data_IF_898677086712
#
_entry.id   IF_898677086712
#
_cell.length_a   1.000
_cell.length_b   1.000
_cell.length_c   1.000
_cell.angle_alpha   90.00
_cell.angle_beta   90.00
_cell.angle_gamma   90.00
#
_symmetry.space_group_name_H-M   'P 1'
#
loop_
_entity.id
_entity.type
_entity.pdbx_description
1 polymer ?
#
# COMPACT_ATOMS: atom_id res chain seq x y z
N UNK A 1 -3.06 13.37 76.85
CA UNK A 1 -2.75 12.79 75.92
C UNK A 1 -4.19 12.84 75.08
N UNK A 2 -4.57 13.98 74.28
CA UNK A 2 -5.57 13.68 73.50
C UNK A 2 -5.66 12.79 72.83
N UNK A 3 -6.80 12.21 72.52
CA UNK A 3 -7.03 10.88 71.78
C UNK A 3 -7.44 11.10 70.27
N UNK A 4 -6.58 11.50 69.58
CA UNK A 4 -6.84 11.56 67.56
C UNK A 4 -7.93 11.19 67.38
N UNK A 5 -8.96 11.89 67.19
CA UNK A 5 -10.12 11.24 66.82
C UNK A 5 -10.07 10.23 65.20
N UNK A 6 -10.74 8.98 65.43
CA UNK A 6 -10.49 8.35 64.90
C UNK A 6 -11.47 8.47 63.68
N UNK A 7 -12.05 8.72 63.08
CA UNK A 7 -12.44 9.66 61.82
C UNK A 7 -11.41 10.62 60.98
N UNK A 8 -10.59 10.91 61.79
CA UNK A 8 -9.47 12.20 60.90
C UNK A 8 -8.53 11.05 60.27
N UNK A 9 -7.95 9.94 61.14
CA UNK A 9 -7.39 8.88 60.26
C UNK A 9 -8.31 8.18 59.22
N UNK A 10 -9.04 7.86 59.27
CA UNK A 10 -9.69 7.27 58.16
C UNK A 10 -10.00 8.63 56.82
N UNK A 11 -10.36 9.48 57.21
CA UNK A 11 -10.13 10.89 56.22
C UNK A 11 -8.85 11.26 55.26
N UNK A 12 -7.30 11.00 55.81
CA UNK A 12 -6.28 10.81 55.80
C UNK A 12 -5.97 9.58 54.44
N UNK A 13 -6.83 7.90 55.48
CA UNK A 13 -6.25 7.14 54.01
C UNK A 13 -7.38 7.48 52.75
N UNK A 14 -8.39 7.85 53.01
CA UNK A 14 -9.17 7.96 52.03
C UNK A 14 -8.19 9.17 50.91
N UNK A 15 -7.76 9.95 51.58
CA UNK A 15 -7.12 10.77 50.71
C UNK A 15 -6.05 10.23 50.31
N UNK A 16 -5.01 9.56 51.00
CA UNK A 16 -4.38 8.92 50.34
C UNK A 16 -4.45 7.88 49.24
N UNK A 17 -5.65 7.13 49.40
CA UNK A 17 -6.04 6.51 48.23
C UNK A 17 -6.22 7.06 47.05
N UNK A 18 -7.30 7.86 46.91
CA UNK A 18 -7.81 8.67 46.15
C UNK A 18 -6.23 9.48 45.08
N UNK A 19 -5.44 9.75 45.99
CA UNK A 19 -3.97 9.85 45.10
C UNK A 19 -3.53 8.95 45.08
N UNK A 20 -3.68 7.99 45.58
CA UNK A 20 -2.87 6.87 44.72
C UNK A 20 -3.15 6.09 43.45
N UNK A 21 -4.98 6.43 43.35
CA UNK A 21 -5.26 5.84 42.32
C UNK A 21 -5.44 7.07 41.10
N UNK A 22 -5.56 8.35 41.29
CA UNK A 22 -5.44 9.38 40.09
C UNK A 22 -4.62 10.17 39.58
N UNK A 23 -3.36 9.99 40.48
CA UNK A 23 -1.95 10.07 39.34
C UNK A 23 -1.65 9.15 38.49
N UNK A 24 -1.78 7.94 38.92
CA UNK A 24 -0.78 7.01 37.71
C UNK A 24 -1.91 6.84 36.52
N UNK A 25 -2.90 7.32 36.80
CA UNK A 25 -3.96 7.43 35.86
C UNK A 25 -4.04 8.34 34.81
N UNK A 26 -3.51 9.67 35.12
CA UNK A 26 -3.44 10.98 34.27
C UNK A 26 -2.23 10.33 33.88
N UNK A 27 -0.96 9.97 34.10
CA UNK A 27 0.09 9.77 33.39
C UNK A 27 -0.31 8.61 32.70
N UNK A 28 -0.96 7.61 32.48
CA UNK A 28 -1.69 6.66 31.68
C UNK A 28 -2.05 7.35 30.49
N UNK A 29 -3.08 7.98 30.70
CA UNK A 29 -3.74 8.96 29.36
C UNK A 29 -3.18 10.10 28.92
N UNK A 30 -2.24 10.68 29.22
CA UNK A 30 -1.20 11.58 28.52
C UNK A 30 -0.33 10.82 27.79
N UNK A 31 0.10 9.40 27.87
CA UNK A 31 0.70 8.66 27.15
C UNK A 31 -0.04 8.17 25.92
N UNK A 32 -1.19 7.61 26.04
CA UNK A 32 -2.19 7.19 25.51
C UNK A 32 -2.52 8.88 24.24
N UNK A 33 -2.43 9.83 24.92
CA UNK A 33 -2.93 11.25 23.89
C UNK A 33 -1.98 11.10 23.15
N UNK A 34 -0.35 11.34 23.55
CA UNK A 34 0.98 11.43 22.84
C UNK A 34 0.86 10.77 21.61
N UNK A 35 0.74 9.28 21.66
CA UNK A 35 0.63 7.95 20.84
C UNK A 35 -0.47 8.54 20.06
N UNK A 36 -1.58 9.15 19.84
CA UNK A 36 -2.76 9.09 19.29
C UNK A 36 -2.60 10.42 18.31
N UNK A 37 -2.27 11.29 18.91
CA UNK A 37 -1.40 12.30 18.40
C UNK A 37 -0.39 12.13 17.19
N UNK A 38 0.66 11.55 17.80
CA UNK A 38 1.65 11.24 16.54
C UNK A 38 0.96 10.54 15.50
N UNK A 39 -0.22 9.82 15.44
CA UNK A 39 -0.76 8.94 14.30
C UNK A 39 -1.50 10.18 13.79
N UNK A 40 -2.33 11.04 13.96
CA UNK A 40 -3.06 11.49 13.64
C UNK A 40 -2.66 12.94 12.76
N UNK A 41 -1.40 13.53 13.56
CA UNK A 41 -0.80 14.41 13.86
C UNK A 41 1.18 14.72 13.62
N UNK A 42 1.56 13.84 12.31
CA UNK A 42 2.99 13.65 12.58
C UNK A 42 3.32 14.85 12.54
N UNK A 43 4.40 15.58 13.55
CA UNK A 43 5.31 16.60 13.59
C UNK A 43 6.31 16.01 13.08
N UNK A 44 6.59 17.06 12.00
CA UNK A 44 7.98 17.19 11.05
C UNK A 44 7.71 16.48 10.15
N UNK A 45 7.79 16.80 8.57
CA UNK A 45 8.37 17.84 7.60
C UNK A 45 7.63 18.72 7.62
N UNK A 46 6.96 19.67 6.95
CA UNK A 46 5.60 20.19 6.43
C UNK A 46 6.64 21.13 5.67
N UNK A 47 7.67 21.33 4.60
CA UNK A 47 8.14 22.36 3.41
C UNK A 47 6.86 23.16 2.61
N UNK A 48 6.76 24.12 3.14
CA UNK A 48 5.93 25.21 3.43
C UNK A 48 4.80 25.76 1.94
N UNK A 49 5.76 25.39 0.91
CA UNK A 49 5.66 26.04 -0.33
C UNK A 49 4.76 24.93 -1.40
N UNK A 50 5.18 23.33 -0.73
CA UNK A 50 4.62 22.44 -2.29
C UNK A 50 2.75 21.96 -1.28
N UNK A 51 2.42 22.62 -0.36
CA UNK A 51 0.96 22.60 -0.18
C UNK A 51 0.07 23.45 -0.62
N UNK A 52 0.22 24.48 -0.51
CA UNK A 52 -0.18 25.78 -0.90
C UNK A 52 -0.80 25.47 -2.40
N UNK A 53 -0.51 24.83 -3.18
CA UNK A 53 -0.33 24.45 -4.46
C UNK A 53 -1.64 22.89 -4.45
N UNK A 54 -0.92 22.11 -3.70
CA UNK A 54 -1.87 20.88 -3.16
C UNK A 54 -3.68 21.57 -2.61
N UNK A 55 -3.49 22.14 -1.89
CA UNK A 55 -4.39 22.64 -1.56
C UNK A 55 -5.42 23.75 -2.43
N UNK A 56 -5.04 24.12 -3.56
CA UNK A 56 -5.69 24.70 -4.78
C UNK A 56 -6.25 23.40 -5.65
N UNK A 57 -6.29 22.23 -5.13
CA UNK A 57 -7.19 21.25 -6.15
C UNK A 57 -8.79 22.02 -5.81
N UNK A 58 -9.23 22.77 -6.91
CA UNK A 58 -10.07 23.27 -7.24
C UNK A 58 -11.04 21.62 -7.54
N UNK A 59 -11.83 22.05 -5.91
CA UNK A 59 -13.36 20.55 -6.47
C UNK A 59 -13.84 20.49 -7.50
N UNK A 60 -13.68 19.10 -8.47
CA UNK A 60 -14.01 18.65 -9.14
C UNK A 60 -15.62 18.95 -9.73
N UNK A 61 -16.19 19.84 -9.60
CA UNK A 61 -17.63 20.07 -9.66
C UNK A 61 -18.61 19.13 -10.00
N UNK A 62 -17.62 17.72 -11.14
CA UNK A 62 -18.65 16.88 -11.53
C UNK A 62 -18.88 15.29 -10.44
N UNK A 63 -18.30 15.86 -8.89
CA UNK A 63 -18.46 14.94 -7.55
C UNK A 63 -19.84 15.45 -6.58
N UNK A 64 -20.51 16.31 -7.48
CA UNK A 64 -21.82 16.28 -6.33
C UNK A 64 -22.08 15.41 -6.07
N UNK A 65 -22.69 15.12 -4.56
CA UNK A 65 -23.69 13.61 -4.19
C UNK A 65 -24.73 13.86 -4.69
N UNK A 66 -25.67 13.56 -5.81
CA UNK A 66 -26.55 12.97 -6.08
C UNK A 66 -27.76 13.54 -5.30
N UNK A 67 -27.81 12.35 -4.25
CA UNK A 67 -29.12 12.37 -3.25
C UNK A 67 -28.98 12.91 -1.97
N UNK A 68 -29.77 13.88 -1.42
CA UNK A 68 -29.74 14.07 0.06
C UNK A 68 -31.01 13.17 0.22
N UNK A 69 -31.47 12.10 0.71
CA UNK A 69 -32.56 11.26 1.72
C UNK A 69 -32.66 12.46 2.81
N UNK A 70 -33.99 12.68 3.28
CA UNK A 70 -34.43 13.87 4.26
C UNK A 70 -34.79 12.36 4.87
N UNK A 71 -34.32 12.00 6.14
CA UNK A 71 -34.48 11.34 7.33
C UNK A 71 -35.34 12.31 7.80
N UNK A 72 -37.01 11.98 8.14
CA UNK A 72 -37.64 12.45 8.88
C UNK A 72 -37.24 13.30 10.41
N UNK A 73 -36.01 13.29 10.90
CA UNK A 73 -36.07 13.41 11.98
C UNK A 73 -34.71 14.46 11.50
N UNK A 74 -34.27 15.17 11.13
CA UNK A 74 -33.20 16.68 11.13
C UNK A 74 -31.92 16.29 10.52
N UNK A 75 -31.29 15.39 11.00
CA UNK A 75 -29.80 15.05 10.88
C UNK A 75 -29.68 14.70 9.08
N UNK A 76 -28.95 15.88 8.38
CA UNK A 76 -28.05 15.81 7.18
C UNK A 76 -27.30 14.66 7.33
N UNK A 77 -27.55 13.44 7.12
CA UNK A 77 -26.12 12.73 6.89
C UNK A 77 -26.23 12.88 5.04
N UNK A 78 -25.76 13.73 4.83
CA UNK A 78 -25.30 13.79 3.27
C UNK A 78 -24.48 12.13 2.98
N UNK A 79 -25.25 11.52 2.36
CA UNK A 79 -24.88 10.07 1.77
C UNK A 79 -23.77 10.54 1.24
N UNK A 80 -22.48 10.62 1.77
CA UNK A 80 -20.90 10.40 1.16
C UNK A 80 -20.74 9.50 0.61
N UNK A 81 -21.21 9.38 -0.65
CA UNK A 81 -20.84 8.46 -1.69
C UNK A 81 -19.36 7.84 -1.23
N UNK A 82 -18.97 6.63 -0.59
CA UNK A 82 -17.74 6.13 -0.54
C UNK A 82 -17.11 5.93 -1.65
N UNK A 83 -16.22 6.18 -1.92
CA UNK A 83 -15.03 5.96 -2.90
C UNK A 83 -14.19 4.09 -2.70
N UNK A 84 -14.94 3.61 -3.53
CA UNK A 84 -14.65 1.84 -3.70
C UNK A 84 -13.79 1.38 -4.82
N UNK A 85 -12.71 0.32 -4.55
CA UNK A 85 -12.03 -0.01 -5.46
C UNK A 85 -11.87 -1.53 -5.38
N UNK A 86 -12.05 -2.23 -6.22
CA UNK A 86 -12.08 -3.38 -6.81
C UNK A 86 -10.41 -3.25 -7.43
N UNK A 87 -9.62 -5.23 -6.30
CA UNK A 87 -8.09 -5.03 -7.05
C UNK A 87 -8.46 -6.26 -7.67
N UNK A 88 -8.12 -6.17 -9.23
CA UNK A 88 -8.31 -7.26 -10.11
C UNK A 88 -7.07 -8.43 -10.03
N UNK A 89 -7.39 -9.64 -9.95
CA UNK A 89 -6.37 -10.75 -9.71
C UNK A 89 -5.50 -10.75 -10.75
N UNK A 90 -4.25 -11.46 -10.86
CA UNK A 90 -3.38 -11.31 -11.89
C UNK A 90 -2.51 -12.09 -11.97
N UNK A 91 -2.74 -13.09 -13.05
CA UNK A 91 -1.52 -14.55 -13.47
C UNK A 91 -0.40 -14.82 -12.40
N UNK A 92 0.69 -13.63 -12.78
CA UNK A 92 1.58 -13.63 -12.40
C UNK A 92 2.21 -12.96 -10.97
N UNK A 93 0.73 -12.90 -9.94
CA UNK A 93 1.03 -11.74 -8.30
C UNK A 93 2.39 -12.03 -7.63
N UNK A 94 2.82 -11.38 -7.30
CA UNK A 94 4.18 -11.73 -6.17
C UNK A 94 3.06 -11.44 -4.72
N UNK A 95 4.15 -12.00 -3.54
CA UNK A 95 3.66 -12.47 -2.29
C UNK A 95 3.08 -10.86 -1.29
N UNK A 96 3.45 -10.09 -1.83
CA UNK A 96 2.51 -8.82 -1.54
C UNK A 96 1.55 -8.39 -1.30
N UNK A 97 0.86 -9.17 -3.06
CA UNK A 97 -0.28 -8.62 -3.76
C UNK A 97 -1.40 -8.84 -3.67
N UNK A 98 -0.96 -10.41 -3.74
CA UNK A 98 -2.20 -11.38 -3.79
C UNK A 98 -2.89 -11.70 -2.67
N UNK A 99 -2.48 -11.17 -1.31
CA UNK A 99 -3.77 -11.05 0.14
C UNK A 99 -4.32 -9.88 -0.23
N UNK A 100 -4.40 -8.83 -1.32
CA UNK A 100 -5.40 -8.15 -1.45
C UNK A 100 -6.11 -8.27 -3.01
N UNK A 101 -5.97 -9.15 -4.01
CA UNK A 101 -6.44 -9.59 -5.11
C UNK A 101 -8.17 -10.19 -4.12
N UNK A 102 -8.72 -9.95 -5.38
CA UNK A 102 -10.17 -10.18 -5.35
C UNK A 102 -11.06 -9.71 -3.69
N UNK A 103 -10.65 -8.42 -3.19
CA UNK A 103 -10.87 -7.46 -2.35
C UNK A 103 -11.47 -5.81 -2.84
N UNK A 104 -11.92 -5.59 -1.94
CA UNK A 104 -13.19 -4.06 -2.04
C UNK A 104 -12.14 -3.49 -1.40
N UNK A 105 -11.33 -2.12 -1.69
CA UNK A 105 -10.60 -1.23 -0.95
C UNK A 105 -11.09 0.24 -1.01
N UNK A 106 -11.58 0.83 0.24
CA UNK A 106 -11.70 2.25 0.26
C UNK A 106 -10.51 2.99 0.21
N UNK A 107 -11.05 3.96 -0.73
CA UNK A 107 -10.27 5.43 -0.90
C UNK A 107 -10.21 6.49 0.29
N UNK A 108 -10.89 5.81 0.92
CA UNK A 108 -10.91 7.10 2.53
C UNK A 108 -9.71 6.59 3.35
N UNK A 109 -9.76 7.67 4.05
CA UNK A 109 -8.60 7.61 4.79
C UNK A 109 -8.62 6.29 5.98
N UNK A 110 -9.76 6.40 6.64
CA UNK A 110 -10.68 5.47 7.61
C UNK A 110 -11.98 4.99 6.95
N UNK A 111 -11.64 3.61 7.18
CA UNK A 111 -13.32 2.93 7.15
C UNK A 111 -13.25 1.49 7.99
N UNK A 112 -14.54 1.42 8.15
CA UNK A 112 -14.61 0.54 9.76
C UNK A 112 -15.10 -1.18 8.73
N UNK A 113 -15.12 -0.53 7.35
CA UNK A 113 -16.46 -2.33 7.10
C UNK A 113 -14.99 -2.64 5.88
N UNK A 114 -14.35 -1.81 4.82
CA UNK A 114 -13.39 -2.13 4.11
C UNK A 114 -12.23 -1.74 4.72
N UNK A 115 -10.95 -2.45 4.35
CA UNK A 115 -9.70 -2.52 4.38
C UNK A 115 -9.38 -1.20 3.53
N UNK A 116 -8.43 -0.10 3.97
CA UNK A 116 -8.22 1.43 2.98
C UNK A 116 -7.39 1.06 1.88
N UNK A 117 -6.95 1.98 1.22
CA UNK A 117 -5.86 1.27 0.37
C UNK A 117 -4.58 1.99 0.91
N UNK A 118 -4.95 3.16 1.87
CA UNK A 118 -3.38 3.50 2.62
C UNK A 118 -2.83 2.27 3.46
N UNK A 119 -4.23 1.58 4.36
CA UNK A 119 -3.24 0.25 4.94
C UNK A 119 -2.78 -0.95 4.01
N UNK A 120 -3.36 -0.73 3.02
CA UNK A 120 -2.82 -1.90 2.12
C UNK A 120 -1.58 -1.51 1.48
N UNK A 121 -1.36 -0.60 0.41
CA UNK A 121 -0.30 0.35 0.56
C UNK A 121 0.84 -0.02 1.78
N UNK A 122 0.58 0.11 2.76
CA UNK A 122 1.44 0.12 3.84
C UNK A 122 1.80 -1.23 4.54
N UNK A 123 1.26 -2.28 3.48
CA UNK A 123 1.66 -3.50 4.02
C UNK A 123 2.18 -4.17 2.31
N UNK A 124 2.63 -3.43 1.40
CA UNK A 124 3.25 -3.57 0.38
C UNK A 124 2.68 -4.00 -0.74
N UNK A 125 1.29 -3.51 -0.93
CA UNK A 125 0.58 -3.03 -2.18
C UNK A 125 1.16 -1.89 -2.99
N UNK A 126 0.56 -1.96 -4.36
CA UNK A 126 1.21 -0.93 -5.33
C UNK A 126 3.06 -0.88 -5.23
N UNK A 127 3.49 -1.90 -4.60
CA UNK A 127 5.25 -2.02 -4.55
C UNK A 127 5.69 -1.27 -5.95
N UNK A 128 7.10 -1.14 -6.23
CA UNK A 128 7.83 -0.74 -7.32
C UNK A 128 7.65 -2.02 -7.75
N UNK A 129 7.17 -2.57 -9.46
CA UNK A 129 6.73 -3.62 -10.22
C UNK A 129 5.64 -4.17 -9.75
N UNK A 130 4.73 -3.66 -8.93
CA UNK A 130 2.80 -4.21 -9.06
C UNK A 130 2.45 -4.10 -10.76
N UNK A 131 2.01 -4.84 -10.40
CA UNK A 131 1.12 -4.87 -12.10
C UNK A 131 -0.59 -4.85 -12.11
N UNK A 132 -1.22 -4.82 -10.63
CA UNK A 132 -2.31 -4.94 -10.16
C UNK A 132 -2.99 -3.49 -10.88
N UNK A 133 -4.52 -3.76 -11.69
CA UNK A 133 -5.51 -3.27 -12.20
C UNK A 133 -6.38 -3.02 -10.76
N UNK A 134 -6.29 -1.84 -10.28
CA UNK A 134 -7.56 -1.38 -9.57
C UNK A 134 -8.64 -0.44 -10.45
N UNK A 135 -10.10 -1.34 -10.09
CA UNK A 135 -11.39 -1.06 -10.94
C UNK A 135 -12.01 -0.69 -9.84
N UNK A 136 -12.78 0.86 -10.35
CA UNK A 136 -13.72 1.91 -9.47
C UNK A 136 -15.24 0.52 -9.71
N UNK A 137 -15.24 0.54 -7.83
CA UNK A 137 -15.99 -0.37 -7.36
C UNK A 137 -17.54 0.10 -6.92
N UNK A 138 -18.72 0.12 -7.92
CA UNK A 138 -19.93 0.51 -7.60
C UNK A 138 -20.66 -0.09 -6.93
N UNK A 139 -20.96 -0.42 -5.33
CA UNK A 139 -22.13 -1.28 -5.01
C UNK A 139 -23.19 -1.89 -5.92
N UNK A 140 -23.75 -3.02 -6.33
CA UNK A 140 -24.62 -3.60 -6.98
C UNK A 140 -24.67 -3.11 -8.52
N UNK A 141 -23.48 -2.47 -8.96
CA UNK A 141 -23.66 -1.92 -10.61
C UNK A 141 -22.23 -2.60 -10.77
N UNK A 142 -21.13 -2.70 -10.33
CA UNK A 142 -19.70 -3.54 -10.85
C UNK A 142 -20.10 -5.23 -10.76
N UNK A 143 -19.84 -5.49 -12.05
CA UNK A 143 -19.95 -6.63 -12.06
C UNK A 143 -18.85 -7.35 -12.31
N UNK A 144 -17.92 -7.82 -10.97
CA UNK A 144 -16.36 -8.57 -10.67
C UNK A 144 -16.65 -9.98 -11.39
N UNK A 145 -15.69 -10.19 -12.34
CA UNK A 145 -15.85 -11.53 -13.37
C UNK A 145 -15.03 -12.50 -12.02
N UNK A 146 -15.30 -13.73 -12.19
CA UNK A 146 -15.48 -15.06 -11.14
C UNK A 146 -13.96 -15.46 -11.74
N UNK A 147 -12.91 -15.00 -13.03
CA UNK A 147 -11.69 -15.23 -12.46
C UNK A 147 -10.84 -15.66 -11.54
N UNK A 148 -10.80 -16.26 -10.73
CA UNK A 148 -9.89 -16.98 -9.94
C UNK A 148 -8.74 -17.50 -10.22
N UNK A 149 -7.39 -17.43 -9.80
CA UNK A 149 -6.34 -18.06 -10.10
C UNK A 149 -6.08 -19.00 -8.91
N UNK A 150 -5.31 -20.34 -8.99
CA UNK A 150 -5.04 -20.94 -7.55
C UNK A 150 -3.75 -19.94 -7.27
N UNK A 151 -3.52 -19.95 -5.94
CA UNK A 151 -2.59 -19.08 -5.42
C UNK A 151 -1.37 -20.29 -5.50
N UNK A 152 -1.39 -21.51 -5.39
CA UNK A 152 0.29 -22.27 -6.22
C UNK A 152 0.54 -21.97 -7.74
N UNK A 153 -0.31 -21.41 -8.87
CA UNK A 153 -0.60 -21.64 -10.10
C UNK A 153 0.05 -19.88 -9.94
N UNK A 154 -0.17 -19.13 -9.51
CA UNK A 154 0.61 -17.38 -9.52
C UNK A 154 2.09 -17.26 -8.67
N UNK A 155 1.89 -18.10 -7.51
CA UNK A 155 3.38 -18.57 -6.86
C UNK A 155 4.41 -19.18 -8.39
N UNK A 156 3.97 -20.11 -8.35
CA UNK A 156 4.51 -21.00 -9.82
C UNK A 156 4.90 -20.15 -11.07
N UNK A 157 3.82 -18.88 -11.52
CA UNK A 157 3.74 -18.08 -12.92
C UNK A 157 4.75 -16.98 -12.60
N UNK A 158 4.93 -16.45 -11.46
CA UNK A 158 5.23 -15.49 -11.03
C UNK A 158 6.85 -16.03 -10.88
N UNK A 159 7.56 -16.65 -9.99
CA UNK A 159 8.57 -17.64 -9.89
C UNK A 159 9.29 -17.69 -11.57
N UNK A 160 8.85 -17.99 -12.80
CA UNK A 160 9.16 -18.09 -13.89
C UNK A 160 9.40 -16.78 -14.40
N UNK A 161 8.76 -15.72 -13.62
CA UNK A 161 8.83 -14.13 -14.74
C UNK A 161 10.29 -13.52 -13.98
N UNK A 162 9.93 -13.91 -12.20
CA UNK A 162 11.28 -13.54 -12.10
C UNK A 162 12.95 -14.27 -12.15
N UNK A 163 12.19 -15.16 -12.23
CA UNK A 163 13.85 -16.04 -13.66
C UNK A 163 13.98 -15.44 -14.48
N UNK A 164 13.13 -15.08 -15.57
CA UNK A 164 13.16 -14.17 -16.91
C UNK A 164 13.80 -12.87 -16.42
N UNK A 165 13.30 -12.45 -15.60
CA UNK A 165 13.31 -10.81 -15.16
C UNK A 165 15.47 -11.06 -14.85
N UNK A 166 15.83 -12.57 -13.75
CA UNK A 166 16.99 -12.14 -13.57
C UNK A 166 18.18 -12.38 -15.29
N UNK A 167 17.41 -13.17 -15.95
CA UNK A 167 18.35 -13.10 -17.00
C UNK A 167 18.33 -11.73 -17.70
N UNK A 168 17.17 -11.34 -18.22
CA UNK A 168 17.38 -9.97 -18.72
C UNK A 168 18.10 -8.95 -17.70
N UNK A 169 18.41 -8.89 -16.26
CA UNK A 169 18.86 -8.15 -15.69
C UNK A 169 20.85 -8.52 -16.10
N UNK A 170 20.93 -9.83 -16.28
CA UNK A 170 22.14 -9.71 -16.67
C UNK A 170 22.38 -9.25 -18.17
N UNK A 171 21.33 -10.03 -19.29
CA UNK A 171 22.14 -9.71 -20.11
C UNK A 171 21.83 -7.69 -20.46
N UNK A 172 21.48 -6.89 -19.93
CA UNK A 172 21.22 -5.33 -19.51
C UNK A 172 22.80 -5.21 -18.63
N UNK A 173 23.35 -6.15 -18.00
CA UNK A 173 24.62 -5.54 -17.42
C UNK A 173 25.56 -5.99 -18.21
N UNK A 174 25.33 -6.97 -18.82
CA UNK A 174 26.66 -7.14 -20.14
C UNK A 174 26.86 -5.91 -21.46
N UNK A 175 25.19 -5.67 -21.94
CA UNK A 175 25.16 -4.62 -22.59
C UNK A 175 25.95 -3.41 -22.45
N UNK A 176 25.38 -3.07 -21.01
CA UNK A 176 26.04 -1.54 -20.48
C UNK A 176 27.93 -2.00 -20.32
N UNK A 177 28.67 -2.99 -19.79
CA UNK A 177 29.69 -3.13 -19.80
C UNK A 177 30.41 -3.22 -20.93
N UNK A 178 29.50 -4.00 -22.03
CA UNK A 178 29.96 -3.70 -23.59
C UNK A 178 30.31 -2.62 -24.15
N UNK A 179 29.24 -1.47 -23.74
CA UNK A 179 29.06 -0.32 -24.36
C UNK A 179 30.09 1.11 -23.34
N UNK A 180 30.84 0.27 -22.11
CA UNK A 180 31.59 1.16 -21.33
C UNK A 180 32.94 0.67 -21.16
N UNK A 181 33.21 -0.29 -21.55
CA UNK A 181 34.52 -1.09 -21.26
C UNK A 181 35.37 -1.42 -22.32
N UNK A 182 35.43 -0.88 -23.40
CA UNK A 182 36.18 -1.09 -24.72
C UNK A 182 35.77 -2.73 -25.18
N UNK A 183 34.51 -2.71 -25.66
CA UNK A 183 33.65 -3.62 -26.54
C UNK A 183 34.35 -4.76 -26.85
N UNK A 184 35.00 -5.35 -25.88
CA UNK A 184 35.58 -6.98 -26.20
C UNK A 184 34.52 -7.91 -26.47
N UNK A 185 35.30 -8.96 -27.52
CA UNK A 185 34.52 -9.88 -28.00
C UNK A 185 34.25 -10.75 -27.32
N UNK A 186 34.79 -10.99 -25.86
CA UNK A 186 34.16 -12.22 -24.58
C UNK A 186 32.74 -11.55 -24.34
N UNK A 187 32.55 -10.36 -24.01
CA UNK A 187 31.69 -9.51 -23.74
C UNK A 187 30.71 -10.32 -24.81
N UNK A 188 30.77 -9.71 -26.03
CA UNK A 188 29.70 -9.93 -27.29
C UNK A 188 29.11 -11.63 -27.09
N UNK A 189 30.01 -12.33 -26.85
CA UNK A 189 29.85 -13.75 -26.87
C UNK A 189 29.06 -14.49 -25.62
N UNK A 190 29.22 -13.47 -24.63
CA UNK A 190 28.36 -13.51 -23.18
C UNK A 190 26.95 -12.73 -23.65
N UNK A 191 26.92 -12.07 -24.19
CA UNK A 191 25.74 -11.60 -24.53
C UNK A 191 24.55 -12.46 -25.63
N UNK A 192 25.38 -13.06 -26.61
CA UNK A 192 24.85 -13.97 -27.54
C UNK A 192 24.66 -15.46 -26.62
N UNK A 193 25.48 -15.92 -25.94
CA UNK A 193 24.96 -17.11 -25.21
C UNK A 193 23.57 -16.49 -23.98
N UNK A 194 23.70 -15.48 -23.63
CA UNK A 194 22.39 -15.20 -22.74
C UNK A 194 21.52 -14.87 -23.52
N UNK A 195 21.56 -14.53 -24.51
CA UNK A 195 20.13 -14.12 -25.49
C UNK A 195 19.41 -15.64 -26.00
N UNK A 196 20.58 -16.48 -26.38
CA UNK A 196 19.99 -17.94 -26.45
C UNK A 196 19.37 -18.42 -25.11
N UNK A 197 19.59 -18.29 -24.05
CA UNK A 197 19.45 -18.81 -22.93
C UNK A 197 17.84 -18.19 -22.35
N UNK A 198 17.66 -16.67 -22.84
CA UNK A 198 16.02 -16.44 -22.84
C UNK A 198 15.34 -16.93 -23.70
N UNK A 199 16.17 -17.30 -24.67
CA UNK A 199 14.92 -17.75 -25.55
C UNK A 199 14.56 -18.83 -25.14
N UNK A 200 15.68 -19.85 -25.05
CA UNK A 200 15.32 -21.22 -24.56
C UNK A 200 14.61 -21.02 -23.11
N UNK A 201 14.77 -20.53 -22.48
CA UNK A 201 13.84 -20.12 -21.18
C UNK A 201 12.35 -19.53 -21.41
N UNK A 202 12.40 -18.69 -22.75
CA UNK A 202 10.69 -18.17 -22.71
C UNK A 202 10.24 -19.16 -23.58
N UNK A 203 10.72 -20.68 -24.60
CA UNK A 203 9.94 -21.65 -25.12
C UNK A 203 9.64 -22.55 -24.06
N UNK A 204 10.42 -23.25 -23.12
CA UNK A 204 10.35 -23.50 -21.70
C UNK A 204 8.98 -23.67 -20.80
N UNK A 205 9.28 -21.97 -21.14
CA UNK A 205 8.10 -21.94 -19.91
C UNK A 205 6.90 -20.95 -20.62
N UNK A 206 6.79 -20.94 -21.77
CA UNK A 206 5.80 -19.92 -22.58
C UNK A 206 5.36 -18.85 -22.40
N UNK A 207 6.75 -18.14 -21.93
CA UNK A 207 6.81 -16.88 -21.77
C UNK A 207 7.21 -15.70 -23.15
N UNK A 208 6.58 -14.44 -23.28
CA UNK A 208 7.74 -13.51 -23.99
C UNK A 208 8.49 -12.99 -23.56
N UNK A 209 9.53 -13.08 -24.58
CA UNK A 209 10.69 -12.00 -24.24
C UNK A 209 10.02 -10.52 -24.35
N UNK A 210 10.56 -10.24 -23.61
CA UNK A 210 10.55 -8.44 -23.58
C UNK A 210 12.11 -7.81 -24.25
N UNK A 211 12.19 -7.09 -25.12
CA UNK A 211 13.45 -6.86 -25.78
C UNK A 211 13.81 -5.42 -24.90
N UNK A 212 12.72 -4.23 -25.02
CA UNK A 212 13.28 -3.13 -24.31
C UNK A 212 13.85 -3.02 -23.01
N UNK A 213 13.50 -4.26 -21.81
CA UNK A 213 13.88 -4.85 -20.39
C UNK A 213 15.29 -4.97 -20.63
N UNK A 214 15.81 -5.49 -22.19
CA UNK A 214 17.31 -5.59 -22.35
C UNK A 214 18.06 -4.04 -22.48
N UNK A 215 17.24 -3.29 -22.01
CA UNK A 215 18.32 -1.77 -22.49
C UNK A 215 18.56 -1.29 -21.14
N UNK A 216 19.93 -1.08 -21.67
CA UNK A 216 20.99 -0.50 -20.50
C UNK A 216 20.30 0.88 -19.64
N UNK A 217 19.43 1.10 -20.40
CA UNK A 217 19.17 2.80 -20.22
C UNK A 217 17.95 3.09 -19.93
N UNK A 218 17.19 1.62 -20.22
CA UNK A 218 15.20 1.54 -19.39
C UNK A 218 15.19 2.30 -18.32
N UNK A 219 14.31 3.03 -17.96
CA UNK A 219 13.40 3.43 -16.69
C UNK A 219 12.88 2.67 -15.84
N UNK A 220 13.34 2.88 -14.46
CA UNK A 220 12.91 1.82 -13.73
C UNK A 220 11.34 1.58 -13.92
N UNK A 221 10.39 2.51 -14.44
CA UNK A 221 9.04 2.27 -14.72
C UNK A 221 8.56 1.06 -15.69
N UNK A 222 9.41 1.64 -16.78
CA UNK A 222 9.28 0.74 -17.78
C UNK A 222 9.69 -0.95 -17.51
N UNK A 223 11.02 -1.22 -16.70
CA UNK A 223 11.44 -1.98 -16.11
C UNK A 223 10.42 -3.19 -15.62
N UNK A 224 9.56 -2.30 -15.32
CA UNK A 224 8.70 -3.84 -14.54
C UNK A 224 7.22 -3.68 -14.83
N UNK A 225 7.14 -2.73 -16.45
CA UNK A 225 5.59 -2.74 -16.96
C UNK A 225 5.81 -4.28 -18.28
#
# INVERSE_FOLDING_TARGET
MDKFPWWVILIIILVVLVLYFVIPWNKINKKNKEKSDLVNDPKEFIDSEIDKKITEIKEDTRNKPMLGVYNWFGKKEALRLKTLVYVQPEEDCCELCRPFENQILSLEQYDKYYLTMSEAISKGYHHIGCKHIDIDYFAGVTNIADKHFSEEDQIKLHNKVLGLYKLENQIRNYKYEYDNVNSLPEIKLKIEELSDQIDAYCLENKLKRNIERENPNISDLDKFR
#
